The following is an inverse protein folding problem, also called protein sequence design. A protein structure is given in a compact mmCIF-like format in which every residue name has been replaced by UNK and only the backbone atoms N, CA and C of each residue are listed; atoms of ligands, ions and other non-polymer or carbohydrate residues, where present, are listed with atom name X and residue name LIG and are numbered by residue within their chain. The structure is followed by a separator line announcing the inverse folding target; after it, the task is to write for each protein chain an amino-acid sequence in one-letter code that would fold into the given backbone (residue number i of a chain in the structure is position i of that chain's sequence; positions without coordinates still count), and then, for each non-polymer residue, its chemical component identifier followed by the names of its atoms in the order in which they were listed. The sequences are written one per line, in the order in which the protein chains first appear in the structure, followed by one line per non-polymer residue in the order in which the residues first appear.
data_IF_271722217544
#
_entry.id   IF_271722217544
#
_cell.length_a   1.000
_cell.length_b   1.000
_cell.length_c   1.000
_cell.angle_alpha   90.00
_cell.angle_beta   90.00
_cell.angle_gamma   90.00
#
_symmetry.space_group_name_H-M   'P 1'
#
loop_
_entity.id
_entity.type
_entity.pdbx_description
1 polymer ?
#
# COMPACT_ATOMS: atom_id res chain seq x y z
N UNK A 1 1.50 -5.78 -10.90
CA UNK A 1 2.68 -6.45 -10.71
C UNK A 1 3.88 -4.85 -10.72
N UNK A 2 4.92 -5.64 -10.68
CA UNK A 2 5.72 -3.90 -10.59
C UNK A 2 7.28 -4.57 -11.24
N UNK A 3 7.33 -5.88 -12.35
CA UNK A 3 8.08 -5.89 -13.15
C UNK A 3 7.91 -6.35 -14.63
N UNK A 4 8.49 -7.04 -15.71
CA UNK A 4 8.49 -7.38 -16.92
C UNK A 4 9.15 -8.55 -17.01
N UNK A 5 10.12 -9.08 -16.29
CA UNK A 5 11.21 -10.16 -15.84
C UNK A 5 12.21 -9.77 -17.42
N UNK A 6 12.50 -8.45 -17.67
CA UNK A 6 13.36 -8.12 -18.78
C UNK A 6 14.11 -6.66 -18.31
N UNK A 7 13.81 -6.81 -16.62
CA UNK A 7 14.96 -5.40 -16.26
C UNK A 7 14.53 -4.11 -15.99
N UNK A 8 13.17 -3.88 -16.10
CA UNK A 8 12.34 -2.50 -16.03
C UNK A 8 11.41 -3.29 -14.34
N UNK A 9 11.51 -2.11 -13.90
CA UNK A 9 10.67 -2.03 -12.45
C UNK A 9 9.70 -1.07 -12.52
N UNK A 10 9.02 -0.73 -12.32
CA UNK A 10 7.58 0.21 -11.74
C UNK A 10 6.83 -0.07 -10.54
N UNK A 11 6.51 1.06 -9.99
CA UNK A 11 6.20 1.01 -8.63
C UNK A 11 4.89 0.54 -8.55
N UNK A 12 4.23 0.42 -7.20
CA UNK A 12 2.74 0.63 -6.79
C UNK A 12 3.08 1.56 -5.24
N UNK A 13 2.67 2.85 -5.26
CA UNK A 13 2.82 3.50 -4.18
C UNK A 13 1.49 3.73 -3.17
N UNK A 14 2.43 3.63 -1.54
CA UNK A 14 1.40 3.96 -0.85
C UNK A 14 1.17 5.47 -0.27
N UNK A 15 0.22 6.00 0.46
CA UNK A 15 0.43 7.28 0.76
C UNK A 15 -0.52 7.54 1.50
N UNK A 16 0.74 8.29 2.96
CA UNK A 16 -0.12 8.54 4.04
C UNK A 16 -0.21 9.62 4.54
N UNK A 17 -1.41 10.31 4.75
CA UNK A 17 -1.10 11.58 5.60
C UNK A 17 -0.35 11.80 7.23
N UNK A 18 0.28 12.13 7.16
CA UNK A 18 1.16 12.69 8.15
C UNK A 18 1.14 14.02 9.45
N UNK A 19 1.06 14.14 10.59
CA UNK A 19 1.75 15.50 11.17
C UNK A 19 2.94 15.78 10.84
N UNK A 20 2.84 17.61 10.00
CA UNK A 20 4.09 18.16 9.76
C UNK A 20 5.28 17.95 10.87
N UNK A 21 4.85 17.87 12.36
CA UNK A 21 5.68 17.88 13.66
C UNK A 21 6.13 16.59 14.04
N UNK A 22 6.03 15.61 12.83
CA UNK A 22 6.40 14.28 13.08
C UNK A 22 7.99 14.72 12.48
N UNK A 23 9.24 14.31 12.97
CA UNK A 23 10.56 13.75 13.10
C UNK A 23 10.78 13.50 11.97
N UNK A 24 11.09 13.92 10.65
CA UNK A 24 11.21 12.62 9.77
C UNK A 24 12.49 11.64 9.94
N UNK A 25 13.91 12.05 10.58
CA UNK A 25 14.53 11.00 11.43
C UNK A 25 13.74 9.83 11.81
N UNK A 26 12.75 10.10 12.78
CA UNK A 26 12.14 8.94 13.39
C UNK A 26 11.55 7.88 12.29
N UNK A 27 10.54 8.93 11.49
CA UNK A 27 9.57 8.38 10.14
C UNK A 27 11.17 7.24 9.57
N UNK A 28 11.92 7.71 9.23
CA UNK A 28 13.47 7.33 8.57
C UNK A 28 13.84 5.61 9.74
N UNK A 29 13.97 6.36 10.68
CA UNK A 29 14.65 5.05 12.04
C UNK A 29 13.75 3.92 12.06
N UNK A 30 12.32 4.07 12.42
CA UNK A 30 11.74 3.36 12.42
C UNK A 30 11.02 2.34 11.16
N UNK A 31 10.68 3.06 10.38
CA UNK A 31 10.05 2.52 9.32
C UNK A 31 11.28 1.78 8.37
N UNK A 32 12.34 1.73 8.23
CA UNK A 32 13.38 0.87 7.36
C UNK A 32 13.71 -0.23 7.67
N UNK A 33 13.52 -0.77 9.03
CA UNK A 33 13.33 -2.06 9.68
C UNK A 33 11.76 -2.65 9.34
N UNK A 34 10.85 -1.62 9.55
CA UNK A 34 9.64 -2.52 9.11
C UNK A 34 9.68 -2.56 7.38
N UNK A 35 9.81 -1.86 6.60
CA UNK A 35 10.20 -2.13 5.61
C UNK A 35 10.48 -3.06 4.85
N UNK A 36 11.69 -3.35 5.53
CA UNK A 36 12.53 -4.78 4.86
C UNK A 36 11.74 -5.65 5.04
N UNK A 37 11.42 -5.66 6.70
CA UNK A 37 10.59 -7.08 7.03
C UNK A 37 9.45 -7.16 6.44
N UNK A 38 8.44 -6.34 6.26
CA UNK A 38 7.09 -6.16 5.56
C UNK A 38 6.52 -7.06 4.67
N UNK A 39 7.90 -7.27 3.60
CA UNK A 39 7.46 -8.28 2.41
C UNK A 39 7.29 -9.80 2.90
N UNK A 40 7.40 -10.11 4.17
CA UNK A 40 6.76 -11.43 4.45
C UNK A 40 5.59 -11.58 4.66
N UNK A 41 4.98 -10.14 4.78
CA UNK A 41 3.55 -10.43 4.39
C UNK A 41 2.87 -9.56 3.18
N UNK A 42 3.49 -9.04 3.21
CA UNK A 42 2.84 -8.02 1.57
C UNK A 42 3.41 -8.05 0.16
N UNK A 43 4.81 -9.25 0.01
CA UNK A 43 5.07 -9.40 -1.21
C UNK A 43 4.29 -10.14 -2.24
N UNK A 44 4.51 -9.71 -3.35
CA UNK A 44 3.55 -10.66 -4.79
C UNK A 44 4.39 -11.81 -5.63
N UNK A 45 5.40 -11.76 -4.95
CA UNK A 45 6.67 -13.49 -5.43
C UNK A 45 6.89 -12.82 -7.18
N UNK A 46 7.95 -13.61 -6.87
CA UNK A 46 8.46 -13.44 -8.62
C UNK A 46 9.52 -14.48 -8.68
N UNK A 47 9.44 -14.92 -10.14
CA UNK A 47 10.20 -15.90 -10.65
C UNK A 47 11.46 -15.46 -10.92
N UNK A 48 12.54 -15.67 -10.62
CA UNK A 48 14.20 -14.86 -11.05
C UNK A 48 14.07 -13.78 -9.71
N UNK A 49 15.78 -14.31 -9.99
CA UNK A 49 16.54 -13.32 -8.53
C UNK A 49 17.46 -12.42 -9.47
N UNK A 50 17.68 -11.16 -8.76
CA UNK A 50 18.37 -9.97 -9.32
C UNK A 50 17.61 -9.17 -10.26
N UNK A 51 18.46 -7.76 -10.44
CA UNK A 51 16.83 -7.03 -11.02
C UNK A 51 16.89 -7.54 -12.38
N UNK A 52 17.96 -8.19 -13.11
CA UNK A 52 18.11 -9.01 -14.70
C UNK A 52 17.00 -10.06 -14.51
N UNK A 53 16.56 -10.48 -13.19
CA UNK A 53 15.69 -11.66 -13.37
C UNK A 53 16.35 -13.19 -13.80
N UNK A 54 17.85 -13.24 -13.81
CA UNK A 54 18.41 -14.32 -14.26
C UNK A 54 19.16 -15.46 -13.66
N UNK A 55 19.07 -15.03 -12.18
CA UNK A 55 19.10 -16.06 -10.77
C UNK A 55 18.36 -16.42 -11.01
N UNK A 56 18.38 -18.46 -10.79
CA UNK A 56 17.27 -18.90 -10.20
C UNK A 56 16.51 -19.11 -9.15
N UNK A 57 15.12 -19.32 -9.13
CA UNK A 57 14.95 -19.01 -8.01
C UNK A 57 13.37 -18.14 -7.79
N UNK A 58 12.52 -18.29 -6.75
CA UNK A 58 11.27 -18.01 -6.50
C UNK A 58 12.04 -16.63 -5.16
N UNK A 59 11.51 -15.61 -5.25
CA UNK A 59 11.46 -14.29 -4.55
C UNK A 59 10.10 -14.00 -4.06
N UNK A 60 10.04 -13.26 -2.47
CA UNK A 60 9.14 -12.95 -2.11
C UNK A 60 8.59 -11.51 -2.71
N UNK A 61 9.36 -10.92 -3.12
CA UNK A 61 9.10 -9.62 -3.69
C UNK A 61 9.30 -9.49 -4.81
N UNK A 62 8.54 -8.55 -5.35
CA UNK A 62 9.27 -7.96 -6.70
C UNK A 62 10.02 -6.72 -7.35
N UNK A 63 9.82 -5.91 -6.14
CA UNK A 63 10.67 -4.66 -5.86
C UNK A 63 12.25 -4.76 -5.56
N UNK A 64 12.66 -5.97 -4.06
CA UNK A 64 13.74 -5.98 -3.27
C UNK A 64 14.50 -5.70 -4.22
N UNK A 65 14.57 -6.04 -5.54
CA UNK A 65 16.02 -5.99 -5.95
C UNK A 65 16.49 -4.66 -6.88
N UNK A 66 15.89 -3.92 -6.74
CA UNK A 66 15.83 -2.64 -7.63
C UNK A 66 15.95 -1.49 -6.69
N UNK A 67 16.02 -1.76 -4.95
CA UNK A 67 16.37 -1.04 -4.38
C UNK A 67 17.67 -0.60 -4.18
N UNK A 68 18.51 0.50 -4.05
CA UNK A 68 20.00 0.68 -4.04
C UNK A 68 20.34 1.33 -2.98
N UNK A 69 19.31 2.60 -2.38
CA UNK A 69 19.74 3.22 -1.12
C UNK A 69 19.08 3.22 -0.16
N UNK A 70 19.11 4.04 1.13
CA UNK A 70 18.42 3.55 2.60
C UNK A 70 17.25 4.71 2.17
N UNK A 71 18.17 6.26 1.96
CA UNK A 71 16.95 6.96 1.69
C UNK A 71 17.34 8.19 0.81
N UNK A 72 16.32 8.59 -0.24
CA UNK A 72 16.98 9.69 -1.47
C UNK A 72 15.52 10.31 -2.17
N UNK A 73 15.57 10.77 -3.13
CA UNK A 73 14.13 11.39 -3.88
C UNK A 73 13.86 10.85 -4.98
N UNK A 74 14.50 10.24 -5.55
CA UNK A 74 14.45 9.29 -6.64
C UNK A 74 13.26 8.15 -6.53
N UNK A 75 12.55 8.16 -7.52
CA UNK A 75 11.58 6.86 -7.89
C UNK A 75 11.75 5.85 -8.81
N UNK A 76 12.88 6.00 -9.99
CA UNK A 76 12.83 5.79 -11.37
C UNK A 76 14.63 4.96 -11.53
N UNK A 77 15.54 5.52 -10.73
CA UNK A 77 16.67 5.21 -10.58
C UNK A 77 17.66 5.21 -9.35
N UNK A 78 18.19 4.19 -8.50
CA UNK A 78 18.36 4.45 -7.15
C UNK A 78 17.69 4.44 -6.25
N UNK A 79 16.74 3.64 -6.14
CA UNK A 79 15.89 3.73 -5.65
C UNK A 79 15.65 3.18 -4.17
N UNK A 80 15.28 4.37 -3.50
CA UNK A 80 15.76 4.21 -1.59
C UNK A 80 13.77 3.95 -0.79
N UNK A 81 14.81 2.72 0.05
CA UNK A 81 14.12 2.49 0.70
C UNK A 81 12.72 3.38 1.48
N UNK A 82 13.28 4.77 2.06
CA UNK A 82 12.22 5.44 2.20
C UNK A 82 12.79 6.96 1.13
N UNK A 83 11.52 7.07 0.52
CA UNK A 83 11.50 7.96 -0.79
C UNK A 83 11.40 9.37 0.48
N UNK A 84 11.88 10.83 -0.04
CA UNK A 84 11.75 12.13 0.38
C UNK A 84 10.89 13.43 0.16
N UNK A 85 10.12 12.31 -1.22
CA UNK A 85 9.48 13.63 -1.79
C UNK A 85 8.45 13.96 -0.91
N UNK A 86 8.36 15.42 -1.02
CA UNK A 86 7.33 16.49 0.10
C UNK A 86 6.34 16.60 -0.86
N UNK A 87 5.56 16.54 -1.80
CA UNK A 87 4.34 16.94 -2.27
C UNK A 87 2.76 16.48 -1.38
N UNK A 88 2.38 17.20 -0.38
CA UNK A 88 1.38 16.69 0.42
C UNK A 88 0.37 16.86 -0.30
N UNK A 89 0.04 17.67 -1.02
CA UNK A 89 -1.62 18.45 -1.89
C UNK A 89 -2.45 18.51 -1.01
N UNK A 90 -2.17 18.95 0.16
CA UNK A 90 -2.54 19.89 1.58
C UNK A 90 -1.71 21.02 1.94
N UNK A 91 -2.40 21.74 3.04
CA UNK A 91 -1.58 22.78 3.73
C UNK A 91 0.06 21.92 4.42
N UNK A 92 0.78 22.32 3.95
CA UNK A 92 2.42 21.59 4.03
C UNK A 92 2.57 22.21 5.71
N UNK A 93 2.12 23.11 6.11
CA UNK A 93 2.44 23.37 7.60
C UNK A 93 1.71 22.84 8.56
N UNK A 94 0.61 21.96 8.37
CA UNK A 94 -0.17 21.23 9.17
C UNK A 94 0.26 19.72 8.77
N UNK A 95 0.83 19.55 7.07
CA UNK A 95 0.29 17.67 6.45
C UNK A 95 1.75 17.81 6.12
N UNK A 96 2.35 16.26 6.13
CA UNK A 96 2.90 15.61 5.19
C UNK A 96 2.26 14.40 4.44
N UNK A 97 2.37 14.27 3.26
CA UNK A 97 2.11 12.89 2.34
C UNK A 97 3.50 11.98 2.52
N UNK A 98 3.67 10.99 3.13
CA UNK A 98 4.98 10.08 3.05
C UNK A 98 4.39 9.27 2.38
N UNK A 99 4.90 9.83 1.23
CA UNK A 99 5.21 8.85 0.05
C UNK A 99 6.21 7.34 0.21
N UNK A 100 5.58 6.36 -0.07
CA UNK A 100 6.35 4.85 0.26
C UNK A 100 5.91 4.39 -1.18
N UNK A 101 7.55 3.97 -1.47
CA UNK A 101 7.72 3.35 -3.17
C UNK A 101 7.85 1.58 -2.84
N UNK A 102 8.03 1.12 -2.30
CA UNK A 102 8.92 -0.42 -1.68
C UNK A 102 8.12 -1.18 -1.75
N UNK A 103 6.92 -1.07 -1.75
CA UNK A 103 5.52 -2.45 -1.57
C UNK A 103 5.79 -2.80 -3.32
N UNK A 104 5.24 -3.62 -2.88
CA UNK A 104 4.85 -4.77 -4.27
C UNK A 104 2.98 -4.27 -4.40
N UNK A 105 2.49 -4.48 -6.01
CA UNK A 105 1.38 -4.49 -6.18
C UNK A 105 0.58 -5.70 -5.99
N UNK A 106 -0.06 -5.44 -4.67
CA UNK A 106 -1.32 -6.91 -4.71
C UNK A 106 -2.19 -6.77 -5.27
N UNK A 107 -2.71 -8.52 -5.62
CA UNK A 107 -3.43 -8.60 -6.03
C UNK A 107 -5.13 -9.26 -4.69
N UNK A 108 -4.14 -9.92 -4.09
CA UNK A 108 -4.78 -10.47 -2.45
C UNK A 108 -5.58 -9.24 -1.83
N UNK A 109 -6.38 -9.25 -1.52
CA UNK A 109 -7.33 -8.22 -0.94
C UNK A 109 -6.69 -8.24 0.68
N UNK A 110 -6.47 -9.59 1.17
CA UNK A 110 -5.50 -9.41 2.41
C UNK A 110 -4.52 -8.84 2.61
N UNK A 111 -3.74 -9.08 1.69
CA UNK A 111 -1.94 -8.49 1.05
C UNK A 111 -2.26 -7.40 1.08
N UNK A 112 -3.16 -6.59 0.58
CA UNK A 112 -3.73 -4.88 0.32
C UNK A 112 -4.07 -4.68 1.67
N UNK A 113 -4.99 -4.89 2.20
CA UNK A 113 -5.40 -4.84 3.56
C UNK A 113 -4.37 -4.69 4.90
N UNK A 114 -3.66 -5.76 4.79
CA UNK A 114 -2.30 -5.91 5.80
C UNK A 114 -1.03 -4.55 5.47
N UNK A 115 -0.73 -4.81 4.14
CA UNK A 115 0.64 -3.54 3.91
C UNK A 115 -0.46 -2.10 4.29
N UNK A 116 -1.13 -1.94 4.06
CA UNK A 116 -1.60 -0.30 4.34
C UNK A 116 -2.34 -0.23 5.85
N UNK A 117 -2.83 -1.43 6.51
CA UNK A 117 -3.25 -1.09 7.99
C UNK A 117 -2.13 -1.52 9.12
N UNK A 118 -0.87 -2.14 8.86
CA UNK A 118 -0.04 -2.47 9.69
C UNK A 118 0.93 -1.31 9.67
N UNK A 119 1.15 -0.76 8.34
CA UNK A 119 2.08 0.69 8.27
C UNK A 119 1.49 1.42 8.90
N UNK A 120 0.02 2.07 8.59
CA UNK A 120 -0.87 2.76 9.31
C UNK A 120 -0.39 2.90 11.42
N UNK A 121 -0.81 1.39 11.87
CA UNK A 121 -0.76 1.47 13.09
C UNK A 121 0.74 2.07 13.33
N UNK A 122 1.99 1.35 12.56
CA UNK A 122 3.31 1.96 12.57
C UNK A 122 3.77 3.17 12.59
N UNK A 123 3.20 4.17 11.65
CA UNK A 123 2.81 5.46 11.60
C UNK A 123 2.10 5.94 12.64
N UNK A 124 0.93 5.35 13.35
CA UNK A 124 0.38 6.12 14.47
C UNK A 124 1.20 6.03 16.06
N UNK A 125 2.36 5.19 16.10
CA UNK A 125 2.99 5.00 17.34
C UNK A 125 4.59 5.76 17.09
N UNK A 126 4.82 6.03 15.46
CA UNK A 126 5.42 6.87 15.52
C UNK A 126 5.77 8.34 15.78
N UNK A 127 4.22 8.92 15.46
CA UNK A 127 3.34 10.34 15.59
C UNK A 127 3.47 10.39 17.09
N UNK A 128 2.98 9.34 17.71
CA UNK A 128 2.82 9.25 19.00
C UNK A 128 4.04 9.48 19.93
N UNK A 129 5.37 9.09 18.92
CA UNK A 129 7.02 8.93 19.37
C UNK A 129 6.57 7.30 20.69
N UNK A 130 5.78 6.57 20.72
CA UNK A 130 5.30 5.39 21.31
C UNK A 130 6.28 4.58 21.16
N UNK A 131 7.47 4.13 20.00
CA UNK A 131 8.29 3.32 19.56
C UNK A 131 9.65 3.72 20.62
N UNK A 132 9.94 2.53 21.46
CA UNK A 132 11.12 2.29 21.98
C UNK A 132 12.07 1.23 21.52
N UNK A 133 13.42 1.26 21.96
CA UNK A 133 14.10 0.48 21.48
C UNK A 133 14.75 0.65 20.25
N UNK A 134 15.96 0.50 19.38
CA UNK A 134 16.44 0.57 18.08
C UNK A 134 16.33 -1.25 17.46
N UNK A 135 15.85 -1.04 16.20
CA UNK A 135 15.58 -2.63 15.18
C UNK A 135 16.17 -2.09 14.04
N UNK A 136 17.41 -0.93 14.01
CA UNK A 136 17.77 -0.46 13.02
C UNK A 136 18.89 -1.77 12.45
N UNK A 137 18.62 -2.04 11.49
CA UNK A 137 19.88 -3.33 10.68
C UNK A 137 21.40 -2.71 10.35
N UNK A 138 22.20 -3.25 9.81
CA UNK A 138 23.30 -3.41 10.21
C UNK A 138 23.08 -2.70 8.38
N UNK A 139 22.64 -3.59 7.33
CA UNK A 139 22.93 -3.40 6.04
C UNK A 139 21.52 -3.67 5.52
N UNK A 140 20.27 -2.46 5.67
CA UNK A 140 18.93 -2.35 5.24
C UNK A 140 18.54 -3.08 3.42
N UNK A 141 19.56 -2.72 2.80
CA UNK A 141 19.63 -2.68 1.38
C UNK A 141 19.72 -4.42 1.13
N UNK A 142 20.88 -4.70 1.81
CA UNK A 142 21.15 -6.38 1.50
C UNK A 142 20.36 -6.93 2.14
N UNK A 143 19.67 -6.53 3.30
CA UNK A 143 18.96 -7.18 3.77
C UNK A 143 17.66 -7.20 3.21
N UNK A 144 16.75 -6.66 2.63
CA UNK A 144 15.83 -6.30 1.83
C UNK A 144 15.97 -7.26 0.63
N UNK A 145 16.98 -7.65 0.10
CA UNK A 145 17.30 -8.26 -0.93
C UNK A 145 17.35 -10.25 -0.18
N UNK A 146 18.01 -10.21 0.31
CA UNK A 146 18.30 -11.22 1.56
C UNK A 146 16.72 -11.68 1.87
N UNK A 147 15.72 -11.31 2.60
CA UNK A 147 14.55 -11.74 2.95
C UNK A 147 14.00 -12.12 1.80
N UNK A 148 13.88 -11.31 0.55
CA UNK A 148 13.27 -11.37 -0.44
C UNK A 148 13.31 -13.05 -0.84
N UNK A 149 14.90 -12.85 -1.05
CA UNK A 149 15.67 -14.75 -0.97
C UNK A 149 15.17 -15.84 -1.12
N UNK A 150 14.78 -15.69 0.83
CA UNK A 150 14.63 -16.30 1.09
C UNK A 150 12.84 -16.73 1.34
N UNK A 151 12.22 -17.78 0.30
CA UNK A 151 10.83 -17.49 0.90
C UNK A 151 10.60 -18.53 1.70
N UNK A 152 11.54 -19.51 2.58
CA UNK A 152 10.96 -19.96 3.70
C UNK A 152 11.22 -19.21 4.95
N UNK A 153 11.32 -17.88 4.97
CA UNK A 153 11.27 -17.18 5.62
C UNK A 153 12.40 -17.19 6.97
N UNK A 154 13.37 -17.90 6.91
CA UNK A 154 14.51 -18.39 8.09
C UNK A 154 15.64 -17.37 7.78
N UNK A 155 16.04 -16.81 6.75
CA UNK A 155 16.97 -15.77 6.95
C UNK A 155 17.21 -14.81 7.86
N UNK A 156 18.42 -14.42 8.89
CA UNK A 156 18.48 -13.98 9.46
C UNK A 156 19.32 -12.60 9.24
N UNK A 157 18.36 -11.45 9.48
CA UNK A 157 18.94 -10.31 9.61
C UNK A 157 19.64 -9.87 10.74
N UNK A 158 20.83 -8.87 10.51
CA UNK A 158 21.94 -8.57 11.79
C UNK A 158 20.70 -7.54 12.09
N UNK A 159 20.83 -7.28 13.19
CA UNK A 159 20.42 -5.64 13.66
C UNK A 159 21.58 -5.35 14.69
N UNK A 160 21.97 -3.51 14.25
CA UNK A 160 23.32 -3.01 15.00
C UNK A 160 23.69 -3.06 16.05
N UNK A 161 22.52 -3.75 17.28
CA UNK A 161 23.05 -4.34 18.44
C UNK A 161 23.21 -5.82 18.82
N UNK A 162 23.86 -6.22 17.45
CA UNK A 162 24.15 -7.77 17.80
C UNK A 162 23.32 -8.66 17.25
N UNK A 163 21.38 -8.45 18.05
CA UNK A 163 21.02 -9.51 17.92
C UNK A 163 21.13 -9.76 16.28
N UNK A 164 20.19 -11.34 15.97
CA UNK A 164 20.10 -11.42 14.42
C UNK A 164 18.24 -11.99 14.82
N UNK A 165 17.55 -11.83 13.91
CA UNK A 165 16.31 -12.16 14.12
C UNK A 165 15.75 -12.26 12.43
N UNK A 166 14.70 -13.01 12.29
CA UNK A 166 14.19 -13.50 10.77
C UNK A 166 12.92 -12.25 10.87
N UNK A 167 12.33 -12.08 9.33
CA UNK A 167 11.86 -10.97 8.89
C UNK A 167 10.24 -11.33 9.80
N UNK A 168 10.29 -12.38 10.01
CA UNK A 168 8.65 -12.88 10.75
C UNK A 168 9.02 -12.44 12.25
N UNK A 169 10.41 -12.60 12.60
CA UNK A 169 10.34 -11.83 13.95
C UNK A 169 10.97 -10.51 14.41
N UNK A 170 11.15 -9.46 13.27
CA UNK A 170 11.41 -8.18 13.39
C UNK A 170 9.52 -7.72 13.39
N UNK A 171 9.04 -8.70 12.30
CA UNK A 171 7.32 -8.16 12.00
C UNK A 171 6.48 -8.14 13.55
N UNK A 172 6.87 -9.56 13.85
CA UNK A 172 6.55 -9.48 15.50
C UNK A 172 6.54 -8.89 16.54
N UNK A 173 7.58 -8.12 16.94
CA UNK A 173 8.20 -6.76 17.26
C UNK A 173 7.50 -5.83 16.95
N UNK A 174 7.65 -5.45 16.04
CA UNK A 174 6.45 -4.51 15.80
C UNK A 174 4.41 -4.59 16.23
N UNK A 175 4.21 -6.22 15.85
CA UNK A 175 2.97 -5.70 16.33
C UNK A 175 2.67 -6.20 17.72
N UNK A 176 3.51 -6.98 18.38
CA UNK A 176 3.82 -6.66 20.11
C UNK A 176 3.89 -5.58 20.63
N UNK A 177 4.20 -4.27 19.92
CA UNK A 177 4.66 -2.90 19.92
C UNK A 177 3.36 -2.15 19.39
N UNK A 178 2.73 -2.72 18.30
CA UNK A 178 1.22 -2.12 18.13
C UNK A 178 0.05 -2.97 19.13
N UNK A 179 -0.06 -3.65 19.53
CA UNK A 179 -1.02 -4.10 20.89
C UNK A 179 -0.61 -3.31 22.06
N UNK A 180 0.06 -3.51 22.25
CA UNK A 180 0.66 -2.71 23.61
C UNK A 180 -0.34 -0.58 23.11
N UNK A 181 0.67 -0.51 22.22
CA UNK A 181 0.02 1.38 21.86
C UNK A 181 -1.46 1.29 21.53
N UNK A 182 -1.91 0.34 21.15
CA UNK A 182 -3.39 0.37 20.81
C UNK A 182 -4.54 0.44 21.86
N UNK A 183 -3.84 -0.82 23.37
CA UNK A 183 -4.34 -1.18 24.09
C UNK A 183 -4.07 0.31 25.42
N UNK A 184 -2.72 0.90 25.15
CA UNK A 184 -2.74 2.38 26.19
C UNK A 184 -3.08 3.33 25.70
N UNK A 185 -3.53 3.43 23.75
CA UNK A 185 -4.55 4.91 23.73
C UNK A 185 -5.76 4.37 23.66
N UNK A 186 -6.43 3.25 23.31
CA UNK A 186 -7.96 2.97 23.51
C UNK A 186 -8.93 2.08 24.61
N UNK A 187 -7.98 1.16 24.85
CA UNK A 187 -8.39 0.07 25.99
C UNK A 187 -9.04 -0.62 25.22
N UNK A 188 -10.61 -0.76 25.65
CA UNK A 188 -11.58 -1.38 25.48
C UNK A 188 -12.17 -0.93 24.13
N UNK A 189 -12.13 0.53 23.93
CA UNK A 189 -12.42 1.83 22.91
C UNK A 189 -12.05 1.57 21.24
N UNK A 190 -11.12 0.07 21.40
CA UNK A 190 -10.11 0.16 20.02
C UNK A 190 -11.38 -0.08 19.09
N UNK A 191 -11.39 0.62 17.64
CA UNK A 191 -12.40 -0.17 16.83
C UNK A 191 -12.45 -1.44 16.06
N UNK A 192 -13.12 -2.02 15.63
CA UNK A 192 -13.01 -2.86 14.83
C UNK A 192 -12.32 -3.26 13.56
N UNK A 193 -12.29 -2.12 13.16
CA UNK A 193 -10.88 -2.38 11.94
C UNK A 193 -9.68 -2.21 12.23
N UNK A 194 -8.91 -1.81 13.37
CA UNK A 194 -7.80 -1.81 13.72
C UNK A 194 -7.49 -2.86 14.68
N UNK A 195 -8.40 -3.38 15.53
CA UNK A 195 -8.41 -4.61 16.20
C UNK A 195 -7.83 -5.91 15.01
N UNK A 196 -9.24 -5.83 13.66
CA UNK A 196 -9.37 -6.67 12.76
C UNK A 196 -7.82 -6.59 11.96
N UNK A 197 -7.07 -5.46 11.85
CA UNK A 197 -5.61 -5.86 11.36
C UNK A 197 -4.64 -6.36 12.41
N UNK A 198 -4.91 -5.99 13.73
CA UNK A 198 -3.77 -6.76 14.36
C UNK A 198 -4.17 -8.25 14.58
N UNK A 199 -5.61 -8.85 14.63
CA UNK A 199 -5.58 -9.90 14.73
C UNK A 199 -5.17 -10.68 13.28
N UNK A 200 -5.17 -10.14 12.20
CA UNK A 200 -4.72 -11.06 10.87
C UNK A 200 -3.49 -10.95 10.88
N UNK A 201 -2.58 -9.76 11.17
CA UNK A 201 -0.87 -9.35 11.55
C UNK A 201 -0.79 -10.51 12.39
N UNK A 202 -0.89 -10.72 13.37
CA UNK A 202 -0.41 -12.27 14.64
C UNK A 202 -0.74 -13.04 13.42
N UNK A 203 -2.03 -13.63 13.39
CA UNK A 203 -2.52 -15.15 12.91
C UNK A 203 -1.44 -15.27 11.58
N UNK A 204 -1.40 -14.23 10.34
CA UNK A 204 -0.50 -14.29 9.27
C UNK A 204 1.11 -14.68 10.04
N UNK A 205 1.58 -14.10 10.39
CA UNK A 205 3.06 -13.76 11.35
C UNK A 205 3.10 -15.44 12.15
N UNK A 206 2.34 -15.86 12.69
CA UNK A 206 2.27 -16.98 12.99
C UNK A 206 2.14 -18.01 12.62
N UNK A 207 1.25 -18.23 11.35
CA UNK A 207 1.22 -19.48 10.38
C UNK A 207 2.61 -19.48 9.34
N UNK A 208 3.12 -18.13 9.09
CA UNK A 208 4.21 -18.25 8.63
C UNK A 208 5.78 -18.28 8.65
N UNK A 209 5.60 -18.16 10.92
CA UNK A 209 6.53 -19.06 11.60
C UNK A 209 6.33 -20.53 11.36
N UNK A 210 5.33 -21.04 11.25
CA UNK A 210 5.14 -22.68 11.10
C UNK A 210 5.69 -23.58 9.69
N UNK A 211 4.71 -22.86 9.05
CA UNK A 211 4.80 -23.22 7.16
C UNK A 211 4.11 -22.42 6.45
N UNK A 212 4.87 -21.27 5.89
CA UNK A 212 4.01 -19.84 4.82
C UNK A 212 3.10 -20.59 4.10
N UNK A 213 2.89 -21.78 3.91
CA UNK A 213 1.91 -22.56 2.82
C UNK A 213 0.50 -22.47 3.23
N UNK A 214 0.51 -22.52 4.77
CA UNK A 214 -0.70 -22.29 4.95
C UNK A 214 -1.18 -20.92 4.92
N UNK A 215 -0.99 -19.97 4.49
CA UNK A 215 -1.27 -18.64 3.99
C UNK A 215 -1.63 -18.33 2.76
N UNK A 216 -1.67 -19.85 1.82
CA UNK A 216 -2.13 -19.11 0.44
C UNK A 216 -3.14 -18.96 -0.52
N UNK A 217 -4.25 -18.97 0.82
CA UNK A 217 -5.74 -18.31 0.61
C UNK A 217 -5.69 -16.68 0.85
N UNK A 218 -4.69 -16.44 1.56
CA UNK A 218 -4.65 -14.78 2.03
C UNK A 218 -3.52 -14.08 1.21
N UNK A 219 -2.44 -14.75 1.00
CA UNK A 219 -1.07 -13.87 0.65
C UNK A 219 -0.87 -14.33 -0.89
N UNK A 220 -0.05 -13.16 -1.41
CA UNK A 220 -0.36 -13.25 -2.81
C UNK A 220 1.08 -14.27 -3.21
N UNK A 221 2.40 -14.04 -2.54
CA UNK A 221 3.27 -14.75 -2.92
C UNK A 221 3.67 -16.22 -2.46
N UNK A 222 2.68 -16.31 -1.62
CA UNK A 222 2.17 -17.78 -1.11
C UNK A 222 1.39 -18.42 -2.41
N UNK A 223 0.36 -17.85 -2.32
CA UNK A 223 -0.73 -18.04 -3.12
C UNK A 223 -0.22 -18.70 -5.16
N UNK A 224 0.67 -17.41 -5.21
CA UNK A 224 1.53 -17.67 -6.19
C UNK A 224 2.69 -18.70 -6.51
N UNK A 225 3.41 -19.07 -5.05
CA UNK A 225 4.23 -20.05 -4.86
C UNK A 225 3.41 -21.58 -5.04
N UNK A 226 2.04 -21.94 -4.49
CA UNK A 226 1.49 -22.72 -4.38
C UNK A 226 1.25 -23.46 -6.03
N UNK A 227 0.86 -22.39 -6.63
CA UNK A 227 0.62 -22.10 -8.39
C UNK A 227 1.56 -22.80 -8.86
N UNK A 228 2.68 -22.08 -8.62
CA UNK A 228 4.16 -22.14 -9.27
C UNK A 228 4.60 -23.53 -9.30
N UNK A 229 4.43 -24.37 -7.85
CA UNK A 229 5.44 -25.35 -7.20
C UNK A 229 4.33 -26.72 -7.89
N UNK A 230 2.76 -26.11 -8.39
CA UNK A 230 2.16 -27.35 -8.51
C UNK A 230 2.13 -27.52 -10.35
N UNK A 231 3.08 -26.47 -10.79
CA UNK A 231 3.64 -26.66 -12.57
C UNK A 231 4.77 -27.80 -12.19
N UNK A 232 5.71 -27.64 -11.33
CA UNK A 232 6.86 -27.59 -10.81
C UNK A 232 7.06 -29.21 -11.26
N UNK A 233 6.35 -29.71 -10.11
CA UNK A 233 5.63 -30.94 -9.55
C UNK A 233 5.28 -31.81 -10.71
N UNK A 234 3.87 -31.30 -11.56
CA UNK A 234 3.45 -31.67 -12.92
C UNK A 234 4.46 -32.59 -13.38
N UNK A 235 5.33 -30.80 -14.18
CA UNK A 235 5.90 -31.46 -15.62
C UNK A 235 6.97 -31.63 -15.40
N UNK A 236 7.87 -31.37 -14.10
CA UNK A 236 9.46 -31.59 -14.18
C UNK A 236 9.90 -30.09 -14.14
N UNK A 237 9.30 -29.42 -13.82
CA UNK A 237 10.33 -27.74 -14.40
C UNK A 237 11.17 -27.04 -13.37
N UNK A 238 12.52 -26.95 -13.52
CA UNK A 238 13.01 -25.78 -13.00
C UNK A 238 12.49 -24.76 -12.93
N UNK A 239 13.18 -23.46 -11.86
CA UNK A 239 12.77 -22.52 -11.66
C UNK A 239 13.14 -21.43 -12.67
N UNK A 240 14.54 -21.69 -13.26
CA UNK A 240 14.48 -21.30 -14.61
C UNK A 240 13.72 -21.57 -16.22
N UNK A 241 12.30 -22.08 -15.51
CA UNK A 241 11.98 -22.15 -17.13
C UNK A 241 10.89 -21.15 -17.46
N UNK A 242 10.76 -20.71 -18.32
CA UNK A 242 10.10 -20.05 -18.93
C UNK A 242 8.60 -20.11 -19.16
N UNK A 243 7.77 -21.06 -19.22
CA UNK A 243 6.78 -21.26 -18.65
C UNK A 243 6.28 -20.91 -17.04
N UNK A 244 7.42 -20.62 -15.95
CA UNK A 244 6.95 -20.20 -14.92
C UNK A 244 7.55 -18.91 -14.84
N UNK A 245 7.81 -18.34 -15.82
CA UNK A 245 7.81 -16.63 -15.69
C UNK A 245 7.01 -16.03 -16.44
N UNK A 246 6.03 -16.83 -17.49
CA UNK A 246 4.96 -16.56 -17.70
C UNK A 246 3.58 -16.78 -17.08
N UNK A 247 3.85 -17.59 -16.39
CA UNK A 247 2.69 -18.17 -15.24
C UNK A 247 2.80 -16.79 -14.63
N UNK A 248 3.64 -16.38 -13.77
CA UNK A 248 4.40 -15.36 -12.66
C UNK A 248 3.81 -14.18 -13.41
N UNK A 249 3.92 -13.44 -14.65
CA UNK A 249 3.17 -12.86 -14.77
C UNK A 249 1.53 -12.73 -15.09
N UNK A 250 1.38 -13.51 -15.36
CA UNK A 250 -0.29 -14.20 -15.92
C UNK A 250 -1.13 -14.45 -14.27
N UNK A 251 -0.18 -14.55 -13.30
CA UNK A 251 -1.12 -14.25 -11.76
C UNK A 251 -1.37 -12.85 -11.74
N UNK A 252 -1.01 -11.85 -12.64
CA UNK A 252 -1.57 -10.09 -11.94
C UNK A 252 -2.47 -9.77 -13.13
N UNK A 253 -2.43 -10.53 -13.95
CA UNK A 253 -3.34 -10.32 -15.45
C UNK A 253 -4.85 -9.82 -14.77
N UNK A 254 -5.15 -8.64 -14.71
CA UNK A 254 -6.43 -8.22 -14.95
C UNK A 254 -7.62 -8.58 -15.23
N UNK A 255 -7.59 -9.24 -16.55
CA UNK A 255 -8.65 -9.67 -16.39
C UNK A 255 -9.65 -10.95 -16.04
N UNK A 256 -10.68 -10.86 -15.91
CA UNK A 256 -10.94 -11.55 -15.04
C UNK A 256 -10.99 -13.18 -15.56
N UNK A 257 -11.04 -13.25 -16.91
CA UNK A 257 -11.37 -14.55 -17.34
C UNK A 257 -9.84 -14.87 -17.62
N UNK A 258 -8.69 -14.21 -16.91
CA UNK A 258 -7.36 -14.85 -17.51
C UNK A 258 -6.17 -15.01 -16.42
N UNK A 259 -6.44 -13.95 -16.31
CA UNK A 259 -5.51 -13.62 -14.35
C UNK A 259 -5.83 -14.93 -13.45
N UNK A 260 -4.80 -15.51 -13.18
CA UNK A 260 -4.71 -16.43 -11.91
C UNK A 260 -4.96 -16.43 -11.32
N UNK A 261 -4.93 -15.10 -10.19
CA UNK A 261 -5.68 -14.33 -8.66
C UNK A 261 -6.51 -14.57 -9.35
N UNK A 262 -7.51 -14.10 -10.28
CA UNK A 262 -8.96 -13.66 -10.33
C UNK A 262 -9.63 -15.38 -11.08
N UNK A 263 -8.97 -16.50 -11.32
CA UNK A 263 -9.36 -17.55 -11.39
C UNK A 263 -8.88 -18.30 -10.02
N UNK A 264 -8.19 -18.03 -9.53
CA UNK A 264 -8.56 -18.44 -7.66
C UNK A 264 -9.53 -17.84 -7.22
N UNK A 265 -9.89 -16.33 -7.57
CA UNK A 265 -11.02 -16.27 -6.68
C UNK A 265 -12.32 -16.79 -7.27
N UNK A 266 -12.68 -16.72 -8.30
CA UNK A 266 -14.08 -17.29 -9.22
C UNK A 266 -14.18 -18.69 -8.31
N UNK A 267 -13.14 -19.67 -8.01
CA UNK A 267 -12.77 -20.94 -7.26
C UNK A 267 -12.97 -20.66 -5.79
N UNK A 268 -13.54 -19.62 -4.96
CA UNK A 268 -13.67 -19.43 -3.66
C UNK A 268 -12.03 -19.81 -3.00
N UNK A 269 -10.75 -19.92 -3.78
CA UNK A 269 -9.24 -20.12 -3.11
C UNK A 269 -8.89 -18.71 -2.90
N UNK A 270 -9.22 -17.84 -2.84
CA UNK A 270 -8.57 -16.50 -2.52
C UNK A 270 -9.89 -15.92 -0.91
N UNK A 271 -9.30 -15.36 0.37
CA UNK A 271 -9.86 -14.97 0.81
C UNK A 271 -10.59 -13.67 0.15
N UNK A 272 -11.70 -12.79 0.70
CA UNK A 272 -11.94 -11.84 0.05
C UNK A 272 -12.70 -10.89 1.13
N UNK A 273 -12.55 -9.33 1.39
CA UNK A 273 -12.37 -8.69 2.85
C UNK A 273 -13.58 -7.86 1.69
N UNK A 274 -14.26 -7.43 0.43
CA UNK A 274 -15.13 -6.95 -0.01
C UNK A 274 -15.57 -7.65 -1.08
N UNK A 275 -17.33 -7.33 -1.25
CA UNK A 275 -17.82 -7.87 -1.84
C UNK A 275 -17.56 -7.46 -3.49
N UNK A 276 -18.34 -7.97 -4.52
CA UNK A 276 -17.84 -7.35 -6.22
C UNK A 276 -18.92 -6.33 -5.94
N UNK A 277 -19.64 -5.95 -5.39
CA UNK A 277 -20.92 -5.00 -5.99
C UNK A 277 -20.56 -4.11 -5.27
N UNK A 278 -19.48 -3.98 -4.37
CA UNK A 278 -19.09 -2.74 -3.03
C UNK A 278 -17.23 -2.42 -4.34
N UNK A 279 -16.98 -3.30 -5.21
CA UNK A 279 -16.00 -2.81 -5.69
C UNK A 279 -16.92 -2.56 -7.14
N UNK A 280 -17.45 -2.57 -7.95
CA UNK A 280 -18.05 -1.78 -8.65
C UNK A 280 -18.54 -0.84 -8.66
N UNK A 281 -19.44 -0.13 -7.16
CA UNK A 281 -19.61 1.07 -6.78
C UNK A 281 -18.30 1.80 -6.65
N UNK A 282 -17.38 1.22 -6.38
CA UNK A 282 -16.08 2.34 -6.47
C UNK A 282 -15.62 3.12 -7.51
N UNK A 283 -16.20 1.86 -8.74
CA UNK A 283 -15.50 2.53 -9.73
C UNK A 283 -16.26 3.75 -10.21
N UNK A 284 -17.65 3.88 -9.77
CA UNK A 284 -18.60 4.95 -10.09
C UNK A 284 -18.68 6.05 -9.52
N UNK A 285 -18.27 5.73 -7.41
CA UNK A 285 -19.19 7.05 -6.83
C UNK A 285 -17.39 6.86 -5.92
N UNK A 286 -17.38 8.31 -5.42
CA UNK A 286 -15.92 8.31 -4.66
C UNK A 286 -16.56 8.08 -2.87
N UNK A 287 -15.58 7.63 -2.17
CA UNK A 287 -15.57 7.26 -0.62
C UNK A 287 -15.94 9.02 -0.19
N UNK A 288 -16.87 9.20 0.89
CA UNK A 288 -17.93 9.89 1.59
C UNK A 288 -17.37 10.81 2.02
N UNK A 289 -15.76 10.09 3.02
CA UNK A 289 -15.42 10.72 4.07
C UNK A 289 -14.33 11.74 3.96
N UNK A 290 -13.88 11.86 2.56
CA UNK A 290 -12.76 12.85 2.29
C UNK A 290 -13.17 13.67 0.85
N UNK A 291 -12.72 14.71 0.98
CA UNK A 291 -12.80 15.65 -0.40
C UNK A 291 -12.47 15.20 -1.98
N UNK A 292 -12.67 13.57 -1.45
CA UNK A 292 -12.56 13.23 -3.11
C UNK A 292 -14.20 13.08 -3.11
N UNK A 293 -14.96 13.05 -2.05
CA UNK A 293 -16.89 13.18 -2.01
C UNK A 293 -17.02 14.47 -3.21
N UNK A 294 -16.22 15.71 -2.61
CA UNK A 294 -16.81 17.09 -3.47
C UNK A 294 -15.97 16.68 -5.23
N UNK A 295 -14.95 16.45 -5.20
CA UNK A 295 -14.52 16.31 -6.51
C UNK A 295 -14.67 15.28 -7.49
N UNK A 296 -15.63 14.09 -7.12
CA UNK A 296 -16.24 12.78 -7.82
C UNK A 296 -17.49 13.25 -7.85
N UNK A 297 -18.49 13.97 -6.81
CA UNK A 297 -19.75 14.37 -7.33
C UNK A 297 -19.80 15.68 -7.95
N UNK A 298 -18.58 16.77 -8.30
CA UNK A 298 -18.70 17.83 -8.76
C UNK A 298 -18.32 17.49 -10.54
N UNK A 299 -17.36 16.17 -10.82
CA UNK A 299 -16.88 15.75 -11.68
C UNK A 299 -18.39 15.32 -12.84
N UNK A 300 -19.29 14.24 -11.71
CA UNK A 300 -20.15 13.94 -12.28
C UNK A 300 -21.54 14.38 -12.35
N UNK A 301 -21.76 15.43 -11.64
CA UNK A 301 -23.17 16.19 -11.72
C UNK A 301 -22.88 17.67 -12.81
N UNK A 302 -21.58 18.37 -13.06
CA UNK A 302 -21.25 19.59 -13.94
C UNK A 302 -20.78 19.46 -14.42
N UNK A 303 -20.17 17.84 -15.51
CA UNK A 303 -19.13 17.70 -16.06
C UNK A 303 -18.92 19.07 -17.19
N UNK A 304 -19.61 19.80 -17.94
CA UNK A 304 -19.65 20.56 -18.77
C UNK A 304 -19.14 22.28 -18.28
N UNK A 305 -19.27 22.04 -17.06
CA UNK A 305 -18.86 23.38 -16.29
C UNK A 305 -17.28 22.96 -15.51
N UNK A 306 -16.73 21.68 -16.08
CA UNK A 306 -14.91 21.83 -15.17
C UNK A 306 -14.38 21.73 -16.28
N UNK A 307 -13.35 22.62 -16.07
CA UNK A 307 -12.34 22.50 -17.09
C UNK A 307 -11.36 21.85 -16.34
N UNK A 308 -10.85 22.03 -15.08
CA UNK A 308 -9.49 20.84 -14.69
C UNK A 308 -10.21 20.56 -13.52
N UNK A 309 -9.49 18.78 -12.66
CA UNK A 309 -9.43 18.94 -11.42
C UNK A 309 -8.04 18.89 -10.93
N UNK A 310 -7.82 18.59 -9.81
CA UNK A 310 -6.79 18.31 -8.73
C UNK A 310 -7.01 17.87 -7.62
N UNK A 311 -6.06 17.15 -7.02
CA UNK A 311 -5.91 16.83 -5.45
C UNK A 311 -6.47 18.38 -4.47
N UNK A 312 -5.94 19.25 -4.97
CA UNK A 312 -6.11 20.41 -4.23
C UNK A 312 -7.16 21.78 -4.83
N UNK A 313 -7.71 21.42 -5.89
CA UNK A 313 -8.61 22.35 -6.22
C UNK A 313 -9.58 21.80 -7.64
N UNK A 314 -10.50 22.01 -7.40
CA UNK A 314 -11.67 21.64 -8.77
C UNK A 314 -11.75 23.40 -9.22
N UNK A 315 -11.68 23.67 -10.39
CA UNK A 315 -12.13 24.47 -11.38
C UNK A 315 -12.70 24.79 -12.54
N UNK A 316 -14.04 25.35 -12.18
CA UNK A 316 -15.21 25.57 -13.25
C UNK A 316 -15.04 26.79 -13.96
N UNK A 317 -15.60 26.44 -15.03
CA UNK A 317 -15.94 27.24 -16.45
C UNK A 317 -17.38 27.83 -16.49
N UNK A 318 -17.91 29.02 -15.91
CA UNK A 318 -18.90 29.34 -15.50
C UNK A 318 -19.58 29.99 -16.37
N UNK A 319 -20.73 29.75 -17.05
CA UNK A 319 -21.30 31.13 -17.99
C UNK A 319 -21.51 32.44 -17.55
N UNK A 320 -21.43 33.53 -18.11
CA UNK A 320 -21.14 34.81 -17.25
C UNK A 320 -20.06 35.29 -16.64
N UNK A 321 -18.94 34.36 -15.81
CA UNK A 321 -17.90 34.85 -15.62
C UNK A 321 -16.63 34.70 -16.15
N UNK A 322 -15.51 36.10 -16.94
CA UNK A 322 -14.91 36.29 -17.59
C UNK A 322 -13.46 35.09 -17.52
N UNK A 323 -13.57 34.78 -15.93
CA UNK A 323 -12.55 34.01 -15.57
C UNK A 323 -13.21 32.93 -14.99
N UNK A 324 -12.04 31.56 -15.19
CA UNK A 324 -11.96 30.53 -14.49
C UNK A 324 -12.33 30.50 -12.74
N UNK A 325 -13.44 29.68 -12.36
CA UNK A 325 -13.60 29.74 -10.97
C UNK A 325 -12.88 28.73 -9.91
N UNK A 326 -11.53 28.80 -9.43
CA UNK A 326 -10.71 27.97 -8.65
C UNK A 326 -11.54 27.54 -7.29
N UNK A 327 -12.13 26.25 -7.25
CA UNK A 327 -12.34 26.31 -5.45
C UNK A 327 -11.32 25.48 -4.83
N UNK A 328 -10.73 25.75 -3.88
CA UNK A 328 -9.59 24.93 -3.54
C UNK A 328 -10.42 23.86 -2.48
N UNK A 329 -9.90 22.66 -2.22
CA UNK A 329 -10.32 21.83 -1.55
C UNK A 329 -8.75 21.12 -0.73
N UNK A 330 -7.85 21.80 0.12
CA UNK A 330 -6.65 21.77 0.66
C UNK A 330 -6.71 20.89 1.43
N UNK A 331 -7.90 21.01 2.59
CA UNK A 331 -7.89 19.94 3.58
C UNK A 331 -8.70 18.70 3.06
N UNK A 332 -8.08 17.67 3.44
CA UNK A 332 -8.21 16.02 3.06
C UNK A 332 -9.78 15.66 3.85
N UNK A 333 -10.00 16.25 4.50
CA UNK A 333 -11.16 15.65 5.70
C UNK A 333 -12.06 17.09 5.48
N UNK A 334 -11.90 17.53 4.50
CA UNK A 334 -13.39 18.41 4.27
C UNK A 334 -14.01 18.54 2.59
N UNK A 335 -15.10 18.81 2.51
CA UNK A 335 -16.15 18.27 1.13
C UNK A 335 -16.72 17.07 1.12
N UNK A 336 -16.70 16.16 2.31
CA UNK A 336 -16.69 14.84 2.69
C UNK A 336 -18.33 15.26 2.36
N UNK A 337 -19.42 13.77 1.91
CA UNK A 337 -21.18 13.97 1.91
C UNK A 337 -21.61 14.47 3.19
N UNK A 338 -20.86 14.51 4.59
CA UNK A 338 -21.63 15.39 5.78
C UNK A 338 -21.14 17.07 5.80
N UNK A 339 -19.76 17.31 5.00
CA UNK A 339 -20.07 18.98 5.27
C UNK A 339 -20.97 19.00 3.72
N UNK A 340 -20.85 18.34 2.45
CA UNK A 340 -21.67 19.31 1.06
C UNK A 340 -22.29 18.32 0.55
N UNK A 341 -22.63 17.46 1.03
CA UNK A 341 -23.56 16.62 0.36
C UNK A 341 -25.27 17.08 0.15
N UNK A 342 -25.78 17.42 1.21
CA UNK A 342 -26.77 18.20 0.82
C UNK A 342 -27.12 19.47 -0.13
N UNK A 343 -25.69 20.24 -0.17
CA UNK A 343 -25.56 21.48 -0.51
C UNK A 343 -25.39 21.28 -2.35
N UNK A 344 -24.58 19.80 -2.39
CA UNK A 344 -24.62 19.27 -3.67
C UNK A 344 -25.70 18.59 -4.39
N UNK A 345 -26.51 18.43 -3.63
CA UNK A 345 -28.44 18.01 -3.76
C UNK A 345 -29.00 19.11 -4.50
N UNK A 346 -28.67 20.19 -3.94
CA UNK A 346 -29.79 21.40 -4.03
C UNK A 346 -29.23 22.16 -5.11
N UNK A 347 -28.03 22.35 -5.32
CA UNK A 347 -27.37 23.02 -6.29
C UNK A 347 -27.29 22.19 -7.97
N UNK A 348 -28.12 22.79 -8.36
CA UNK A 348 -28.75 22.34 -9.70
C UNK A 348 -27.42 23.19 -11.01
N UNK A 349 -26.29 23.84 -11.03
CA UNK A 349 -25.59 24.19 -11.70
C UNK A 349 -23.97 24.42 -11.03
N UNK A 350 -23.07 24.22 -12.17
CA UNK A 350 -21.79 24.74 -11.43
C UNK A 350 -21.98 26.29 -10.27
N UNK A 351 -22.94 27.25 -11.35
CA UNK A 351 -22.74 28.18 -10.80
C UNK A 351 -23.50 28.71 -9.54
N UNK A 352 -24.61 27.86 -8.97
CA UNK A 352 -24.80 28.18 -7.80
C UNK A 352 -24.52 27.75 -6.69
N UNK A 353 -23.49 26.32 -7.14
CA UNK A 353 -22.58 26.15 -6.06
C UNK A 353 -21.88 26.65 -5.64
N UNK A 354 -20.55 27.19 -6.76
CA UNK A 354 -20.07 28.49 -6.52
C UNK A 354 -20.29 29.72 -5.85
N UNK A 355 -21.22 29.95 -6.17
CA UNK A 355 -21.65 31.25 -6.01
C UNK A 355 -22.04 31.22 -3.72
N UNK A 356 -22.71 29.68 -4.02
CA UNK A 356 -22.70 28.89 -2.29
C UNK A 356 -21.63 28.98 -1.23
N UNK A 357 -20.38 28.76 -2.36
CA UNK A 357 -19.17 28.66 -1.14
C UNK A 357 -18.28 29.50 -1.07
N UNK A 358 -18.87 30.32 -2.04
CA UNK A 358 -18.31 31.77 -2.06
C UNK A 358 -18.81 32.68 -1.38
N UNK A 359 -19.94 32.95 -0.47
CA UNK A 359 -20.85 33.75 0.11
C UNK A 359 -21.37 34.63 -0.60
N UNK A 360 -21.15 34.81 -2.14
CA UNK A 360 -22.01 35.72 -2.85
C UNK A 360 -23.04 34.97 -3.70
N UNK A 361 -24.22 34.98 -2.59
CA UNK A 361 -25.71 34.88 -2.53
C UNK A 361 -26.86 35.82 -2.37
#
# INVERSE_FOLDING_TARGET
NNTDNKGASYGCHENYLMHRSTPFADIVRHLTPFFVSRQVVCGAGRVGRGADGRNEGFQISQRADFFEVEVGLETTLKRPIINTRDEPHADPEKYRRLHVIIGDANMSEVSTYLKLGTTALVLAMIEDKFLDGDLALEAPVAELRAISHDPSCRHLVALRDGRRMTGIQLQMEYLERARKYTEDRFGADVDEMTADVLDRWESILTRLAEDPMQTSRELDWVAKLELLEGYRTRDGLNWNHPRLQLVDLQYSDVRPERGLYNRLVARGRMLRLVSEAEVARAVELPPEDTRAYFRGRCLQKYPDAVAAASWDSVIFDIPGHDSLQRVPTLEPLRGTRVHVGDLLDRCRTAGELVAALTGRG
#
